data_IF_605523872230
#
_entry.id   IF_605523872230
#
_cell.length_a   1.000
_cell.length_b   1.000
_cell.length_c   1.000
_cell.angle_alpha   90.00
_cell.angle_beta   90.00
_cell.angle_gamma   90.00
#
_symmetry.space_group_name_H-M   'P 1'
#
loop_
_entity.id
_entity.type
_entity.pdbx_description
1 polymer ?
#
# COMPACT_ATOMS: atom_id res chain seq x y z
N UNK A 1 6.28 2.77 11.16
CA UNK A 1 7.68 2.46 11.00
C UNK A 1 7.65 3.13 9.92
N UNK A 2 9.34 3.60 9.89
CA UNK A 2 9.57 4.45 8.54
C UNK A 2 10.42 2.70 7.58
N UNK A 3 9.95 3.14 6.76
CA UNK A 3 10.38 1.92 5.76
C UNK A 3 12.14 2.70 4.64
N UNK A 4 13.20 1.91 4.94
CA UNK A 4 14.14 2.20 3.81
C UNK A 4 14.30 1.40 2.78
N UNK A 5 14.51 2.18 1.87
CA UNK A 5 14.90 2.02 0.68
C UNK A 5 16.15 1.81 0.28
N UNK A 6 16.39 0.84 -0.85
CA UNK A 6 18.24 0.21 -1.22
C UNK A 6 18.81 1.47 -0.91
N UNK A 7 18.94 2.63 -1.01
CA UNK A 7 19.52 4.01 -0.77
C UNK A 7 19.92 3.94 0.79
N UNK A 8 19.34 3.32 1.40
CA UNK A 8 19.09 3.82 2.87
C UNK A 8 18.20 5.16 3.47
N UNK A 9 17.77 5.74 2.54
CA UNK A 9 16.61 6.78 2.80
C UNK A 9 15.28 6.45 3.19
N UNK A 10 14.99 7.00 5.11
CA UNK A 10 14.12 6.99 5.75
C UNK A 10 13.06 7.85 4.65
N UNK A 11 12.18 6.97 4.80
CA UNK A 11 10.81 7.14 4.81
C UNK A 11 9.75 6.82 5.06
N UNK A 12 8.72 7.45 5.91
CA UNK A 12 7.54 7.52 6.60
C UNK A 12 6.58 7.63 6.11
N UNK A 13 5.42 6.45 5.47
CA UNK A 13 3.69 6.55 5.10
C UNK A 13 3.42 6.77 6.19
N UNK A 14 2.45 7.62 5.84
CA UNK A 14 1.27 8.03 7.02
C UNK A 14 0.73 6.70 7.40
N UNK A 15 0.52 5.78 7.34
CA UNK A 15 0.01 4.52 7.25
C UNK A 15 0.82 3.58 7.03
N UNK A 16 0.94 2.44 7.37
CA UNK A 16 1.39 1.18 6.69
C UNK A 16 0.81 -0.16 7.57
N UNK A 17 0.23 -1.17 6.50
CA UNK A 17 0.08 -2.53 6.99
C UNK A 17 0.45 -3.37 6.58
N UNK A 18 0.99 -4.77 7.07
CA UNK A 18 1.46 -6.24 6.54
C UNK A 18 1.23 -7.21 8.03
N UNK A 19 1.64 -8.50 7.32
CA UNK A 19 2.12 -9.46 8.49
C UNK A 19 2.80 -9.23 9.75
N UNK A 20 2.42 -9.93 10.76
CA UNK A 20 3.31 -10.00 11.63
C UNK A 20 4.14 -11.89 11.71
N UNK A 21 5.03 -11.55 13.02
CA UNK A 21 5.90 -12.63 12.67
C UNK A 21 5.43 -14.00 13.38
N UNK A 22 4.12 -13.84 13.91
CA UNK A 22 2.51 -14.47 14.51
C UNK A 22 1.33 -15.04 12.91
N UNK A 23 1.74 -14.19 11.92
CA UNK A 23 0.86 -14.52 10.67
C UNK A 23 1.19 -15.90 10.14
N UNK A 24 -0.03 -16.81 10.47
CA UNK A 24 0.28 -18.39 9.84
C UNK A 24 0.66 -18.35 8.36
N UNK A 25 1.68 -19.22 7.73
CA UNK A 25 1.82 -19.29 7.02
C UNK A 25 2.37 -18.22 5.61
N UNK A 26 2.69 -16.90 6.90
CA UNK A 26 3.07 -15.54 5.82
C UNK A 26 4.51 -16.01 5.63
N UNK A 27 5.35 -15.20 4.45
CA UNK A 27 7.17 -16.14 4.41
C UNK A 27 7.42 -14.47 4.23
N UNK A 28 8.75 -14.02 4.49
CA UNK A 28 9.29 -13.13 4.43
C UNK A 28 9.90 -12.98 2.79
N UNK A 29 9.82 -11.55 2.30
CA UNK A 29 10.07 -12.43 0.44
C UNK A 29 11.64 -11.42 0.91
N UNK A 30 12.28 -11.44 -0.49
CA UNK A 30 13.49 -11.16 -1.07
C UNK A 30 13.93 -10.15 -0.36
N UNK A 31 15.20 -9.61 0.43
CA UNK A 31 15.39 -8.46 1.10
C UNK A 31 14.85 -7.88 1.93
N UNK A 32 13.89 -8.40 2.81
CA UNK A 32 12.95 -7.81 3.93
C UNK A 32 13.86 -8.81 4.97
N UNK A 33 14.66 -8.42 5.96
CA UNK A 33 15.21 -9.19 7.20
C UNK A 33 14.60 -9.69 8.23
N UNK A 34 13.27 -8.80 8.21
CA UNK A 34 12.55 -9.13 9.62
C UNK A 34 10.79 -9.19 9.66
N UNK A 35 10.17 -9.45 10.01
CA UNK A 35 8.39 -9.38 9.92
C UNK A 35 7.81 -7.76 10.50
N UNK A 36 8.90 -6.85 11.36
CA UNK A 36 8.75 -5.95 11.38
C UNK A 36 8.89 -4.96 10.21
N UNK A 37 9.75 -5.36 9.33
CA UNK A 37 9.78 -4.42 8.30
C UNK A 37 9.21 -5.12 6.94
N UNK A 38 8.53 -5.83 7.09
CA UNK A 38 7.91 -6.18 6.13
C UNK A 38 5.90 -5.63 5.89
N UNK A 39 5.88 -4.32 5.31
CA UNK A 39 4.65 -4.02 4.90
C UNK A 39 4.19 -3.97 3.40
N UNK A 40 3.34 -4.95 3.62
CA UNK A 40 2.49 -4.66 2.31
C UNK A 40 1.72 -4.23 1.77
N UNK A 41 1.19 -3.21 2.57
CA UNK A 41 -0.06 -1.93 2.25
C UNK A 41 0.95 -0.75 2.71
N UNK A 42 1.20 0.35 1.82
CA UNK A 42 1.39 1.28 2.15
C UNK A 42 0.10 2.26 2.03
N UNK A 43 -0.26 3.08 3.00
CA UNK A 43 -1.19 4.14 2.85
C UNK A 43 -0.13 5.99 2.85
N UNK A 44 -0.67 6.96 1.71
CA UNK A 44 -0.45 8.07 1.85
C UNK A 44 -2.23 9.12 1.69
N UNK A 45 -2.00 9.90 2.50
CA UNK A 45 -2.68 10.87 2.87
C UNK A 45 -2.13 12.37 2.24
N UNK A 46 -3.20 12.63 1.04
CA UNK A 46 -2.76 14.14 0.86
C UNK A 46 -3.62 14.81 1.07
N UNK A 47 -3.38 16.16 1.59
CA UNK A 47 -4.47 17.09 2.22
C UNK A 47 -4.52 18.26 1.22
N UNK A 48 -2.95 18.82 1.04
CA UNK A 48 -2.17 19.80 0.28
C UNK A 48 -1.69 19.10 -1.05
N UNK A 49 -1.78 18.47 -1.04
CA UNK A 49 -0.72 17.13 -2.04
C UNK A 49 -2.01 17.04 -3.52
N UNK A 50 -1.29 17.27 -4.89
CA UNK A 50 -2.35 17.03 -5.78
C UNK A 50 -1.78 15.66 -6.32
N UNK A 51 -2.52 15.20 -6.80
CA UNK A 51 -2.04 14.37 -7.76
C UNK A 51 -1.00 14.05 -9.06
N UNK A 52 -0.40 13.48 -9.64
CA UNK A 52 0.85 13.80 -10.75
C UNK A 52 1.77 12.78 -10.28
N UNK A 53 3.13 12.68 -11.13
CA UNK A 53 3.82 12.75 -11.23
C UNK A 53 5.25 13.94 -10.78
N UNK A 54 5.04 15.37 -10.61
CA UNK A 54 5.61 15.67 -10.60
C UNK A 54 6.29 15.34 -8.58
N UNK A 55 7.64 15.52 -8.14
CA UNK A 55 7.88 15.75 -6.92
C UNK A 55 7.56 15.67 -5.75
N UNK A 56 6.83 14.79 -4.43
CA UNK A 56 6.19 15.47 -3.92
C UNK A 56 4.12 15.12 -4.17
N UNK A 57 4.38 15.07 -5.30
CA UNK A 57 2.68 14.28 -5.62
C UNK A 57 2.56 13.05 -5.35
N UNK A 58 1.29 12.56 -4.92
CA UNK A 58 0.72 11.32 -4.97
C UNK A 58 1.22 10.01 -5.51
N UNK A 59 1.20 10.41 -6.60
CA UNK A 59 1.35 9.34 -8.04
C UNK A 59 3.26 9.31 -7.72
N UNK A 60 4.08 10.32 -7.77
CA UNK A 60 5.25 9.91 -8.08
C UNK A 60 5.85 9.61 -6.90
N UNK A 61 5.07 9.85 -5.38
CA UNK A 61 5.24 8.86 -4.38
C UNK A 61 5.27 7.85 -4.34
N UNK A 62 4.36 6.87 -5.00
CA UNK A 62 4.03 5.65 -5.19
C UNK A 62 5.11 4.89 -6.24
N UNK A 63 5.31 5.68 -6.92
CA UNK A 63 5.74 5.26 -8.35
C UNK A 63 7.41 4.74 -7.79
N UNK A 64 7.94 6.00 -7.47
CA UNK A 64 9.09 6.54 -7.07
C UNK A 64 9.65 5.84 -5.97
N UNK A 65 9.36 5.38 -4.93
CA UNK A 65 9.18 5.28 -3.54
C UNK A 65 8.75 3.78 -3.05
N UNK A 66 7.70 3.53 -2.87
CA UNK A 66 6.63 2.71 -2.20
C UNK A 66 6.89 1.63 -3.26
N UNK A 67 6.46 1.22 -4.53
CA UNK A 67 6.49 0.67 -5.22
C UNK A 67 7.72 0.05 -5.44
N UNK A 68 8.83 0.25 -5.44
CA UNK A 68 10.62 -0.09 -5.32
C UNK A 68 10.61 -0.10 -3.83
N UNK A 69 9.52 -0.68 -3.01
CA UNK A 69 10.12 -0.95 -1.65
C UNK A 69 10.23 -3.02 -1.72
N UNK A 70 10.97 -3.34 -1.15
CA UNK A 70 10.41 -4.85 -1.46
C UNK A 70 9.26 -5.04 -0.40
N UNK A 71 8.29 -6.04 -0.76
CA UNK A 71 7.50 -7.11 -0.23
C UNK A 71 5.90 -5.74 -0.11
N UNK A 72 6.35 -4.94 -0.60
CA UNK A 72 5.10 -3.42 -1.25
C UNK A 72 4.09 -4.25 -2.16
N UNK A 73 3.39 -4.68 -2.02
CA UNK A 73 2.02 -5.22 -2.61
C UNK A 73 0.95 -4.25 -3.19
N UNK A 74 0.65 -3.22 -2.09
CA UNK A 74 -0.57 -2.29 -2.73
C UNK A 74 0.34 -0.78 -2.10
N UNK A 75 -0.58 0.49 -2.26
CA UNK A 75 -0.45 1.48 -1.82
C UNK A 75 -1.64 2.07 -2.70
N UNK A 76 -2.08 2.64 -1.17
CA UNK A 76 -3.32 3.47 -1.11
C UNK A 76 -3.34 4.67 -0.98
N UNK A 77 -3.50 6.10 -1.72
CA UNK A 77 -3.29 7.18 -1.74
C UNK A 77 -4.66 7.40 -1.51
N UNK A 78 -5.63 8.38 -0.68
CA UNK A 78 -6.05 9.09 0.02
C UNK A 78 -5.59 10.72 -0.75
N UNK A 79 -6.72 11.27 -1.35
CA UNK A 79 -6.66 13.01 -1.55
C UNK A 79 -7.76 13.83 -1.14
N UNK A 80 -7.71 14.77 -0.05
CA UNK A 80 -8.52 15.38 0.36
C UNK A 80 -8.80 16.99 -0.44
N UNK A 81 -9.81 17.70 -0.21
CA UNK A 81 -9.40 19.06 -0.94
C UNK A 81 -9.70 19.56 0.04
N UNK A 82 -9.02 20.85 0.26
CA UNK A 82 -8.51 21.87 1.38
C UNK A 82 -9.60 21.98 2.49
N UNK A 83 -11.02 21.75 2.42
CA UNK A 83 -11.61 22.03 2.96
C UNK A 83 -12.27 20.84 3.65
N UNK A 84 -11.68 19.43 3.43
CA UNK A 84 -12.07 18.35 3.39
C UNK A 84 -14.03 17.88 3.42
N UNK A 85 -14.36 18.76 2.23
CA UNK A 85 -15.89 18.74 2.16
C UNK A 85 -15.66 17.28 1.34
N UNK A 86 -14.70 16.58 0.31
CA UNK A 86 -14.83 16.04 -0.53
C UNK A 86 -13.45 14.98 -0.51
N UNK A 87 -13.12 13.84 -0.43
CA UNK A 87 -12.10 13.20 -0.74
C UNK A 87 -12.35 11.74 -1.86
N UNK A 88 -11.45 11.56 -2.25
CA UNK A 88 -10.65 10.73 -3.43
C UNK A 88 -9.62 9.68 -3.00
N UNK A 89 -10.01 8.77 -3.92
CA UNK A 89 -8.81 7.59 -3.45
C UNK A 89 -8.18 7.19 -4.94
N UNK A 90 -6.86 6.49 -4.86
CA UNK A 90 -6.41 5.39 -5.52
C UNK A 90 -5.85 4.69 -4.98
N UNK A 91 -5.82 3.31 -5.64
CA UNK A 91 -5.21 1.95 -5.05
C UNK A 91 -4.31 1.83 -6.26
N UNK A 92 -3.09 1.77 -5.86
CA UNK A 92 -2.00 1.05 -6.82
C UNK A 92 -2.06 -0.76 -6.41
N UNK A 93 -1.78 -1.52 -7.64
CA UNK A 93 -1.11 -2.69 -6.99
C UNK A 93 0.13 -2.83 -8.00
N UNK A 94 0.96 -2.96 -7.47
CA UNK A 94 2.76 -2.62 -7.46
C UNK A 94 3.06 -3.71 -8.19
N UNK A 95 2.28 -4.87 -9.15
CA UNK A 95 2.33 -5.85 -10.00
C UNK A 95 1.89 -5.30 -11.54
N UNK A 96 0.88 -4.46 -11.02
CA UNK A 96 0.33 -3.78 -12.43
C UNK A 96 1.50 -2.96 -12.90
N UNK A 97 0.93 -2.29 -14.12
CA UNK A 97 1.49 -1.20 -14.77
C UNK A 97 1.38 0.13 -14.45
N UNK A 98 2.37 0.15 -12.97
CA UNK A 98 2.16 1.56 -12.75
C UNK A 98 2.36 2.68 -13.43
N UNK A 99 2.94 2.74 -14.49
CA UNK A 99 3.01 3.97 -15.36
C UNK A 99 1.50 4.33 -16.01
N UNK A 100 0.57 3.75 -15.88
CA UNK A 100 -0.78 3.66 -16.26
C UNK A 100 -1.68 4.84 -15.29
N UNK A 101 -1.86 6.00 -15.75
CA UNK A 101 -2.60 6.97 -14.81
C UNK A 101 -3.74 6.38 -13.87
N UNK A 102 -4.37 5.96 -13.21
CA UNK A 102 -5.41 5.44 -12.53
C UNK A 102 -6.26 6.59 -12.53
N UNK A 103 -7.92 6.35 -12.93
CA UNK A 103 -8.29 7.93 -12.50
C UNK A 103 -8.96 7.92 -10.97
N UNK A 104 -8.65 8.74 -10.23
CA UNK A 104 -9.41 8.91 -8.76
C UNK A 104 -10.84 8.63 -8.69
N UNK A 105 -10.66 7.86 -7.93
CA UNK A 105 -12.23 7.37 -7.20
C UNK A 105 -12.44 8.19 -6.48
N UNK A 106 -14.07 8.80 -6.07
CA UNK A 106 -14.45 9.11 -4.69
C UNK A 106 -14.37 8.38 -3.79
N UNK A 107 -14.57 8.85 -2.92
CA UNK A 107 -14.83 8.36 -1.27
C UNK A 107 -16.27 9.05 -0.93
N UNK A 108 -17.18 7.84 -0.79
CA UNK A 108 -18.58 8.40 -0.95
C UNK A 108 -19.31 7.75 0.17
N UNK A 109 -20.11 8.42 1.43
CA UNK A 109 -21.06 8.24 2.71
C UNK A 109 -22.22 7.02 1.98
N UNK A 110 -21.97 5.84 2.85
CA UNK A 110 -21.95 6.15 4.75
C UNK A 110 -20.40 4.90 4.52
N UNK A 111 -20.19 4.32 3.83
CA UNK A 111 -18.52 3.63 3.68
C UNK A 111 -18.26 3.76 2.13
N UNK A 112 -16.88 4.05 2.14
CA UNK A 112 -16.47 3.36 0.61
C UNK A 112 -15.55 1.65 0.75
N UNK A 113 -15.90 0.51 0.09
CA UNK A 113 -14.81 -0.26 -0.08
C UNK A 113 -13.94 -0.66 -0.89
N UNK A 114 -12.81 -0.94 -0.30
CA UNK A 114 -11.99 -1.21 -0.84
C UNK A 114 -11.10 -2.71 -0.92
N UNK A 115 -11.05 -3.36 -1.86
CA UNK A 115 -10.71 -4.40 -1.64
C UNK A 115 -9.60 -5.15 -2.10
N UNK A 116 -8.22 -5.88 -1.32
CA UNK A 116 -7.64 -6.43 -1.46
C UNK A 116 -7.79 -7.94 -1.60
N UNK A 117 -6.38 -8.14 -2.44
CA UNK A 117 -6.22 -10.26 -1.98
C UNK A 117 -5.26 -10.23 -0.64
N UNK A 118 -6.04 -10.96 -0.18
CA UNK A 118 -5.69 -11.52 1.49
C UNK A 118 -4.50 -12.25 1.39
N UNK A 119 -4.08 -12.89 0.30
CA UNK A 119 -2.67 -13.78 0.46
C UNK A 119 -1.92 -12.90 0.38
N UNK A 120 -1.84 -11.61 -0.38
CA UNK A 120 -0.74 -10.90 -0.79
C UNK A 120 -0.67 -9.91 0.61
N UNK A 121 -1.53 -9.33 1.07
CA UNK A 121 -1.67 -8.63 2.11
C UNK A 121 -1.03 -9.26 3.33
N UNK A 122 -1.03 -10.29 3.23
CA UNK A 122 -0.87 -11.46 4.53
C UNK A 122 0.57 -11.71 4.32
N UNK A 123 1.18 -11.75 2.81
CA UNK A 123 2.53 -12.37 2.73
C UNK A 123 2.11 -14.09 2.41
N UNK A 124 1.31 -14.31 2.60
CA UNK A 124 0.82 -15.94 1.84
C UNK A 124 1.37 -16.61 0.48
N UNK A 125 2.51 -17.32 0.29
CA UNK A 125 2.53 -17.33 -0.88
C UNK A 125 1.22 -18.14 -1.54
N UNK A 126 1.02 -18.38 -2.72
CA UNK A 126 0.19 -19.41 -3.31
C UNK A 126 0.67 -20.98 -3.42
N UNK A 127 -0.75 -21.61 -2.90
CA UNK A 127 -0.96 -23.05 -2.45
C UNK A 127 -0.59 -23.45 -1.11
N UNK A 128 -0.22 -22.39 -0.39
CA UNK A 128 -0.16 -22.78 1.17
C UNK A 128 -1.66 -22.15 1.42
N UNK A 129 -2.22 -22.87 2.70
CA UNK A 129 -3.67 -22.66 3.23
C UNK A 129 -2.93 -21.36 3.86
N UNK A 130 -4.63 -20.84 3.42
CA UNK A 130 -5.16 -19.57 4.60
C UNK A 130 -5.17 -20.44 6.13
N UNK A 131 -5.36 -19.21 6.89
CA UNK A 131 -5.28 -18.77 8.58
C UNK A 131 -7.05 -20.09 8.57
N UNK A 132 -6.81 -20.84 9.85
CA UNK A 132 -7.91 -21.08 10.06
C UNK A 132 -9.51 -19.43 10.23
N UNK A 133 -10.42 -19.57 9.79
CA UNK A 133 -11.32 -18.46 9.62
C UNK A 133 -11.22 -17.43 8.78
N UNK A 134 -10.33 -17.23 7.82
CA UNK A 134 -9.81 -16.36 6.47
C UNK A 134 -11.48 -16.78 5.68
N UNK A 135 -11.51 -15.27 5.58
CA UNK A 135 -12.49 -15.21 4.73
C UNK A 135 -12.57 -16.22 3.00
N UNK A 136 -13.21 -17.16 3.05
CA UNK A 136 -13.32 -17.79 1.73
C UNK A 136 -14.02 -16.70 0.99
N UNK A 137 -13.12 -16.81 -0.14
CA UNK A 137 -14.01 -15.69 -1.36
C UNK A 137 -14.88 -16.34 -2.10
#
# INVERSE_FOLDING_TARGET
MAAKNSQGRRWCPDLSYGPEATTPGSVLPPGVPIFADFRTIKVEIGVTQSWGMAQGQLDHKVVSIWAAMPGVEYVLCVKFDPDFENAEYKLYDTRANLLVQLPPVPIVAPKTEIQFDGRRVLGIPPGIALPPFFPRL
#
